data_IF_020114046779
#
_entry.id   IF_020114046779
#
_cell.length_a   1.000
_cell.length_b   1.000
_cell.length_c   1.000
_cell.angle_alpha   90.00
_cell.angle_beta   90.00
_cell.angle_gamma   90.00
#
_symmetry.space_group_name_H-M   'P 1'
#
loop_
_entity.id
_entity.type
_entity.pdbx_description
1 polymer ?
#
# COMPACT_ATOMS: atom_id res chain seq x y z
N UNK A 1 -5.02 6.78 22.36
CA UNK A 1 -6.80 5.89 22.78
C UNK A 1 -6.93 7.22 23.73
N UNK A 2 -8.08 7.20 23.97
CA UNK A 2 -8.72 7.87 25.46
C UNK A 2 -9.36 6.56 26.75
N UNK A 3 -8.63 5.22 26.19
CA UNK A 3 -8.90 3.88 27.48
C UNK A 3 -7.58 4.07 27.79
N UNK A 4 -7.45 4.08 29.90
CA UNK A 4 -6.16 3.90 30.10
C UNK A 4 -5.35 2.65 30.27
N UNK A 5 -4.29 2.57 29.21
CA UNK A 5 -3.83 1.06 29.42
C UNK A 5 -2.76 0.99 30.31
N UNK A 6 -2.27 0.21 31.19
CA UNK A 6 -1.29 -0.21 31.57
C UNK A 6 0.50 -0.41 30.75
N UNK A 7 1.03 0.44 30.86
CA UNK A 7 2.27 0.25 29.61
C UNK A 7 3.48 0.12 30.63
N UNK A 8 4.62 -0.60 30.65
CA UNK A 8 5.86 -0.96 30.79
C UNK A 8 6.60 0.55 31.18
N UNK A 9 7.06 0.92 32.97
CA UNK A 9 7.52 1.53 33.04
C UNK A 9 9.02 1.08 33.17
N UNK A 10 9.77 2.73 32.90
CA UNK A 10 10.84 2.78 32.58
C UNK A 10 11.65 3.80 33.97
N UNK A 11 12.64 3.06 34.46
CA UNK A 11 13.71 4.16 35.55
C UNK A 11 14.65 4.51 34.96
N UNK A 12 14.51 5.85 34.98
CA UNK A 12 15.92 6.72 34.45
C UNK A 12 16.89 6.92 35.39
N UNK A 13 18.08 6.27 35.40
CA UNK A 13 19.05 6.34 36.05
C UNK A 13 19.74 7.60 36.11
N UNK A 14 20.04 8.00 34.67
CA UNK A 14 20.92 9.17 34.86
C UNK A 14 20.41 10.12 33.38
N UNK A 15 20.22 11.21 33.62
CA UNK A 15 19.64 11.91 31.96
C UNK A 15 21.64 12.90 31.99
N UNK A 16 22.32 12.59 30.51
CA UNK A 16 23.31 13.34 30.18
C UNK A 16 23.11 14.20 29.28
N UNK A 17 23.14 15.70 29.31
CA UNK A 17 22.92 16.55 28.09
C UNK A 17 23.72 18.06 27.80
N UNK A 18 24.53 18.09 27.02
CA UNK A 18 25.31 19.42 27.02
C UNK A 18 24.85 20.62 27.44
N UNK A 19 25.78 21.57 27.95
CA UNK A 19 25.42 22.89 28.72
C UNK A 19 24.52 23.45 28.12
N UNK A 20 24.35 23.69 26.72
CA UNK A 20 23.25 24.39 26.39
C UNK A 20 22.52 23.10 25.07
N UNK A 21 21.26 22.51 25.94
CA UNK A 21 21.06 21.28 25.43
C UNK A 21 20.15 21.76 24.51
N UNK A 22 19.82 21.32 23.14
CA UNK A 22 19.20 21.31 22.12
C UNK A 22 18.24 19.76 21.96
N UNK A 23 16.57 19.95 22.63
CA UNK A 23 15.53 19.26 22.06
C UNK A 23 15.30 18.96 20.70
N UNK A 24 15.18 17.82 20.04
CA UNK A 24 15.13 17.24 18.88
C UNK A 24 13.70 16.71 19.18
N UNK A 25 12.50 17.47 18.21
CA UNK A 25 11.28 17.25 18.46
C UNK A 25 10.42 16.83 16.95
N UNK A 26 9.70 15.54 17.11
CA UNK A 26 8.72 15.74 15.73
C UNK A 26 7.02 15.80 16.00
N UNK A 27 6.38 15.98 15.00
CA UNK A 27 5.07 16.21 14.91
C UNK A 27 4.42 15.02 14.30
N UNK A 28 4.30 14.39 15.16
CA UNK A 28 3.30 13.03 15.00
C UNK A 28 2.07 13.60 14.19
N UNK A 29 1.68 12.53 13.60
CA UNK A 29 0.35 13.27 12.28
C UNK A 29 1.18 13.46 11.16
N UNK A 30 -0.39 13.88 10.28
CA UNK A 30 -0.43 13.90 8.85
C UNK A 30 -1.90 14.96 8.66
N UNK A 31 -1.30 15.73 8.04
CA UNK A 31 -2.58 16.86 7.45
C UNK A 31 -2.82 15.90 5.74
N UNK A 32 -4.18 15.85 5.40
CA UNK A 32 -4.37 15.71 4.12
C UNK A 32 -4.06 16.11 2.90
N UNK A 33 -2.86 15.74 2.21
CA UNK A 33 -2.11 15.78 1.37
C UNK A 33 -0.62 16.71 1.92
N UNK A 34 0.02 15.99 3.18
CA UNK A 34 0.99 16.39 3.60
C UNK A 34 1.72 15.09 4.14
N UNK A 35 3.17 15.21 4.50
CA UNK A 35 3.77 14.00 5.22
C UNK A 35 5.19 14.69 5.92
N UNK A 36 5.44 13.61 7.67
CA UNK A 36 6.31 14.27 7.93
C UNK A 36 7.83 13.34 7.59
N UNK A 37 9.37 13.96 7.94
CA UNK A 37 10.30 12.84 7.44
C UNK A 37 9.82 11.55 8.34
N UNK A 38 9.30 11.58 9.55
CA UNK A 38 8.64 10.31 10.22
C UNK A 38 8.26 9.26 8.83
N UNK A 39 6.87 9.92 8.86
CA UNK A 39 5.91 9.37 7.65
C UNK A 39 6.96 8.65 6.50
N UNK A 40 8.29 9.29 5.70
CA UNK A 40 8.48 8.88 4.42
C UNK A 40 9.85 7.87 5.54
N UNK A 41 10.67 8.14 6.39
CA UNK A 41 11.09 6.60 6.69
C UNK A 41 10.72 5.70 6.93
N UNK A 42 9.37 5.89 7.70
CA UNK A 42 8.70 4.39 8.30
C UNK A 42 8.22 3.83 7.03
N UNK A 43 7.85 4.65 5.67
CA UNK A 43 7.34 4.11 4.68
C UNK A 43 8.21 3.02 3.93
N UNK A 44 9.69 3.61 3.70
CA UNK A 44 10.75 2.43 3.42
C UNK A 44 11.14 1.39 4.04
N UNK A 45 11.23 1.64 5.50
CA UNK A 45 11.13 0.46 6.71
C UNK A 45 9.88 -0.54 6.85
N UNK A 46 8.73 -0.27 6.13
CA UNK A 46 7.20 -1.30 6.23
C UNK A 46 7.41 -1.60 4.62
N UNK A 47 7.96 -1.10 3.56
CA UNK A 47 8.29 -1.54 2.34
C UNK A 47 8.44 -2.82 2.51
N UNK A 48 10.03 -2.72 2.96
CA UNK A 48 11.15 -3.74 3.17
C UNK A 48 10.37 -4.93 3.82
N UNK A 49 10.31 -4.43 4.64
CA UNK A 49 9.28 -5.68 5.93
C UNK A 49 8.42 -6.17 5.04
N UNK A 50 7.34 -5.76 4.28
CA UNK A 50 6.82 -6.20 3.65
C UNK A 50 7.08 -7.27 2.17
N UNK A 51 8.11 -6.93 1.93
CA UNK A 51 8.52 -7.42 0.46
C UNK A 51 9.38 -8.70 1.33
N UNK A 52 10.07 -8.68 2.59
CA UNK A 52 10.66 -9.64 2.64
C UNK A 52 9.54 -10.96 3.68
N UNK A 53 8.28 -10.57 3.59
CA UNK A 53 7.49 -11.47 4.35
C UNK A 53 6.76 -12.21 2.75
N UNK A 54 6.72 -11.17 1.88
CA UNK A 54 6.52 -12.35 0.83
C UNK A 54 6.72 -12.78 0.19
N UNK A 55 8.19 -12.77 -0.16
CA UNK A 55 9.68 -13.74 -0.73
C UNK A 55 9.43 -14.80 0.39
N UNK A 56 9.56 -14.36 1.87
CA UNK A 56 9.65 -15.29 2.64
C UNK A 56 8.48 -16.73 2.60
N UNK A 57 7.51 -15.83 2.63
CA UNK A 57 6.29 -17.43 1.81
C UNK A 57 5.95 -17.65 0.54
N UNK A 58 7.34 -17.49 -0.34
CA UNK A 58 7.67 -17.88 -1.42
C UNK A 58 6.96 -17.52 -2.46
N UNK A 59 6.28 -16.22 -2.27
CA UNK A 59 5.16 -15.92 -3.61
C UNK A 59 5.73 -15.08 -4.44
N UNK A 60 5.93 -15.88 -5.92
CA UNK A 60 5.92 -15.62 -7.19
C UNK A 60 6.05 -14.08 -7.82
N UNK A 61 6.78 -13.11 -8.82
CA UNK A 61 6.56 -12.14 -9.57
C UNK A 61 6.24 -11.18 -8.32
N UNK A 62 6.94 -10.79 -7.40
CA UNK A 62 7.09 -9.49 -6.65
C UNK A 62 7.73 -8.34 -7.34
N UNK A 63 7.05 -7.64 -8.05
CA UNK A 63 7.69 -6.76 -8.73
C UNK A 63 8.49 -5.24 -8.09
N UNK A 64 7.78 -4.58 -7.21
CA UNK A 64 7.35 -3.38 -6.51
C UNK A 64 6.76 -4.03 -4.77
N UNK A 65 6.93 -3.20 -3.84
CA UNK A 65 6.56 -2.73 -3.03
C UNK A 65 6.44 -1.19 -2.48
N UNK A 66 5.49 -1.00 -2.48
CA UNK A 66 5.14 0.83 -2.71
C UNK A 66 4.28 0.93 -1.12
N UNK A 67 4.72 2.17 -0.25
CA UNK A 67 3.45 2.49 0.86
C UNK A 67 4.26 4.34 0.43
N UNK A 68 3.24 4.93 0.32
CA UNK A 68 3.29 6.42 0.17
C UNK A 68 3.30 6.79 1.89
N UNK A 69 4.26 7.90 1.93
CA UNK A 69 4.07 7.94 2.90
C UNK A 69 2.87 9.32 3.79
N UNK A 70 2.35 9.27 3.25
CA UNK A 70 0.76 10.37 3.42
C UNK A 70 0.16 9.35 4.15
N UNK A 71 0.47 7.98 4.25
CA UNK A 71 -0.67 6.90 4.07
C UNK A 71 -0.01 6.48 5.38
N UNK A 72 1.35 6.77 6.05
CA UNK A 72 1.72 5.77 7.03
C UNK A 72 1.89 4.53 7.19
N UNK A 73 1.99 4.14 5.66
CA UNK A 73 2.15 2.27 6.26
C UNK A 73 0.47 1.60 6.75
N UNK A 74 -0.63 2.36 6.58
CA UNK A 74 -2.16 2.19 6.69
C UNK A 74 -2.35 1.45 5.08
N UNK A 75 -1.57 2.10 3.73
CA UNK A 75 -2.15 1.43 2.88
C UNK A 75 -0.81 1.22 2.01
N UNK A 76 -0.45 -0.14 1.56
CA UNK A 76 0.20 -1.19 0.43
C UNK A 76 0.02 -0.98 -0.76
N UNK A 77 0.93 -0.86 -1.74
CA UNK A 77 1.11 -1.35 -3.07
C UNK A 77 1.77 -1.55 -3.60
N UNK A 78 0.91 -3.13 -4.59
CA UNK A 78 1.99 -4.21 -4.42
C UNK A 78 1.99 -4.23 -6.11
N UNK A 79 2.76 -4.65 -6.51
CA UNK A 79 3.03 -4.06 -7.75
C UNK A 79 3.87 -5.85 -8.33
N UNK A 80 2.74 -6.57 -8.77
CA UNK A 80 2.97 -7.79 -9.75
C UNK A 80 3.32 -8.38 -10.92
N UNK A 81 4.16 -9.18 -11.28
CA UNK A 81 4.03 -10.08 -12.57
C UNK A 81 2.85 -11.72 -12.07
N UNK A 82 1.73 -11.17 -12.86
CA UNK A 82 0.86 -12.14 -12.48
C UNK A 82 0.85 -13.89 -12.92
N UNK A 83 0.94 -14.49 -11.73
CA UNK A 83 1.64 -15.81 -12.36
C UNK A 83 -0.09 -16.85 -12.20
N UNK A 84 -1.04 -16.53 -11.55
CA UNK A 84 -2.23 -17.16 -11.87
C UNK A 84 -3.78 -16.63 -10.82
N UNK A 85 -4.11 -16.96 -11.24
CA UNK A 85 -5.85 -16.09 -10.63
C UNK A 85 -5.66 -16.41 -9.28
N UNK A 86 -6.20 -15.20 -8.43
CA UNK A 86 -5.89 -15.31 -6.65
C UNK A 86 -4.73 -15.07 -6.15
N UNK A 87 -3.49 -15.10 -6.84
CA UNK A 87 -2.56 -14.76 -6.75
C UNK A 87 -2.78 -13.18 -5.52
N UNK A 88 -3.09 -12.31 -5.48
CA UNK A 88 -3.83 -11.11 -5.18
C UNK A 88 -4.09 -11.53 -3.51
N UNK A 89 -5.12 -12.36 -3.45
CA UNK A 89 -5.59 -13.00 -2.32
C UNK A 89 -4.37 -13.61 -1.47
N UNK A 90 -3.94 -14.16 -2.07
CA UNK A 90 -2.60 -15.02 -1.25
C UNK A 90 -1.50 -14.03 -0.54
N UNK A 91 -1.45 -12.62 -1.61
CA UNK A 91 -0.58 -11.84 -0.80
C UNK A 91 -0.48 -10.91 0.46
N UNK A 92 -2.65 -11.01 0.49
CA UNK A 92 -2.75 -10.34 1.16
C UNK A 92 -2.91 -11.07 2.51
N UNK A 93 -3.28 -12.41 2.43
CA UNK A 93 -3.50 -13.11 3.09
C UNK A 93 -1.92 -13.73 4.10
N UNK A 94 -1.23 -13.11 3.58
CA UNK A 94 0.36 -13.18 4.16
C UNK A 94 1.13 -12.64 4.80
N UNK A 95 0.64 -10.89 3.83
CA UNK A 95 1.03 -9.30 4.99
C UNK A 95 0.24 -9.78 6.19
N UNK A 96 -1.45 -9.98 6.11
CA UNK A 96 -1.86 -9.77 7.05
C UNK A 96 -2.00 -11.09 8.22
N UNK A 97 -1.64 -12.29 8.06
CA UNK A 97 -1.08 -13.20 8.97
C UNK A 97 0.52 -12.94 9.57
N UNK A 98 0.87 -12.24 9.04
CA UNK A 98 2.31 -11.75 9.70
C UNK A 98 2.57 -11.01 10.88
N UNK A 99 3.26 -11.11 11.90
CA UNK A 99 2.91 -10.25 13.25
C UNK A 99 3.18 -9.39 13.02
N UNK A 100 4.24 -8.75 12.13
CA UNK A 100 4.80 -7.37 11.83
C UNK A 100 3.64 -6.81 11.41
N UNK A 101 2.54 -6.97 10.95
CA UNK A 101 1.44 -6.12 10.08
C UNK A 101 0.43 -5.46 11.16
N UNK A 102 0.88 -5.80 12.65
CA UNK A 102 -0.28 -5.30 13.48
C UNK A 102 -0.49 -3.83 13.03
N UNK A 103 0.49 -2.91 12.83
CA UNK A 103 0.01 -2.01 12.36
C UNK A 103 -0.18 -0.40 11.47
N UNK A 104 0.13 -2.06 10.31
CA UNK A 104 0.80 -1.93 9.17
C UNK A 104 -0.86 -2.65 8.01
N UNK A 105 -0.43 -1.70 7.08
CA UNK A 105 -1.44 -3.04 5.55
C UNK A 105 -2.59 -3.14 5.94
N UNK A 106 -3.23 -2.01 6.63
CA UNK A 106 -5.24 -2.79 6.56
C UNK A 106 -5.36 -2.66 5.47
N UNK A 107 -5.04 -1.54 4.28
CA UNK A 107 -5.60 -1.70 2.90
C UNK A 107 -4.33 -1.52 2.03
N UNK A 108 -4.29 -3.05 1.51
CA UNK A 108 -3.58 -3.44 0.01
C UNK A 108 -4.31 -3.52 -0.51
N UNK A 109 -3.42 -3.26 -1.55
CA UNK A 109 -3.81 -2.79 -3.56
C UNK A 109 -3.11 -3.62 -4.09
N UNK A 110 -3.22 -4.61 -5.02
CA UNK A 110 -2.76 -5.30 -5.94
C UNK A 110 -2.45 -4.60 -7.38
N UNK A 111 -1.61 -4.50 -8.06
CA UNK A 111 -1.25 -4.06 -9.57
C UNK A 111 -0.88 -4.94 -9.65
N UNK A 112 -0.52 -4.78 -11.63
CA UNK A 112 0.24 -5.23 -12.23
C UNK A 112 1.55 -4.39 -13.20
N UNK A 113 2.43 -5.23 -13.51
CA UNK A 113 3.76 -4.53 -14.05
C UNK A 113 3.82 -2.95 -15.10
N UNK A 114 2.05 -2.63 -15.53
CA UNK A 114 1.91 -1.87 -16.56
C UNK A 114 1.43 -0.73 -15.68
N UNK A 115 1.22 -0.50 -14.37
CA UNK A 115 1.04 0.45 -13.39
C UNK A 115 2.22 0.69 -12.39
N UNK A 116 2.42 1.97 -12.21
CA UNK A 116 3.84 2.71 -11.49
C UNK A 116 2.76 2.92 -10.24
N UNK A 117 3.34 2.20 -9.06
CA UNK A 117 2.83 1.84 -7.85
C UNK A 117 2.58 3.19 -7.33
N UNK A 118 4.10 4.40 -7.73
CA UNK A 118 4.17 5.35 -6.90
C UNK A 118 3.12 6.71 -7.69
N UNK A 119 2.55 6.13 -9.00
CA UNK A 119 1.86 7.02 -9.47
C UNK A 119 0.24 7.13 -8.36
N UNK A 120 -0.33 8.48 -8.57
CA UNK A 120 -1.88 7.97 -8.31
C UNK A 120 -2.74 8.29 -9.02
N UNK A 121 -2.55 8.39 -10.10
CA UNK A 121 -3.38 8.64 -11.15
C UNK A 121 -3.59 7.33 -11.70
N UNK A 122 -2.55 6.54 -11.92
CA UNK A 122 -2.38 5.23 -12.59
C UNK A 122 -2.52 4.22 -11.42
N UNK A 123 -2.92 4.07 -10.43
CA UNK A 123 -3.28 3.71 -8.87
C UNK A 123 -5.00 3.69 -9.36
N UNK A 124 -5.55 5.25 -9.58
CA UNK A 124 -7.15 5.51 -9.47
C UNK A 124 -7.54 4.99 -10.60
N UNK A 125 -6.95 5.22 -12.02
CA UNK A 125 -7.34 4.35 -13.66
C UNK A 125 -7.11 2.97 -13.04
N UNK A 126 -6.26 2.37 -12.19
CA UNK A 126 -6.50 0.89 -12.59
C UNK A 126 -7.66 0.37 -11.22
N UNK A 127 -7.79 1.02 -10.57
CA UNK A 127 -9.08 0.80 -9.48
C UNK A 127 -10.35 0.98 -9.82
N UNK A 128 -10.41 1.98 -10.64
CA UNK A 128 -11.45 2.69 -11.76
C UNK A 128 -12.13 1.22 -13.22
N UNK A 129 -11.09 0.71 -13.47
CA UNK A 129 -10.91 0.05 -14.98
C UNK A 129 -11.02 -1.23 -14.57
N UNK A 130 -9.77 -1.83 -13.92
CA UNK A 130 -9.83 -3.49 -13.27
C UNK A 130 -10.57 -3.79 -12.08
N UNK A 131 -11.04 -3.26 -11.08
CA UNK A 131 -11.43 -3.49 -9.77
C UNK A 131 -12.97 -4.54 -10.37
N UNK A 132 -13.54 -5.48 -10.28
CA UNK A 132 -14.72 -6.02 -10.38
C UNK A 132 -14.93 -6.36 -8.72
N UNK A 133 -15.65 -5.42 -8.05
CA UNK A 133 -15.90 -5.80 -6.73
C UNK A 133 -17.14 -7.12 -6.26
N UNK A 134 -17.43 -6.92 -7.31
CA UNK A 134 -18.81 -8.31 -7.49
C UNK A 134 -17.88 -9.77 -7.54
N UNK A 135 -16.61 -10.17 -8.30
CA UNK A 135 -16.31 -10.88 -8.24
C UNK A 135 -15.00 -11.30 -7.79
N UNK A 136 -15.33 -10.70 -6.73
CA UNK A 136 -13.78 -10.62 -5.72
C UNK A 136 -12.43 -9.57 -5.46
N UNK A 137 -12.77 -8.68 -6.95
CA UNK A 137 -11.82 -7.55 -6.60
C UNK A 137 -11.86 -6.58 -5.91
N UNK A 138 -12.64 -6.74 -4.57
CA UNK A 138 -12.52 -6.05 -3.37
C UNK A 138 -12.97 -7.32 -2.38
N UNK A 139 -12.07 -7.29 -1.05
CA UNK A 139 -11.94 -8.70 -0.58
C UNK A 139 -12.23 -7.92 1.54
N UNK A 140 -13.17 -7.82 2.04
CA UNK A 140 -13.34 -7.52 3.52
C UNK A 140 -12.93 -8.70 4.31
N UNK A 141 -12.05 -8.03 5.23
CA UNK A 141 -11.56 -9.37 6.39
C UNK A 141 -11.67 -8.66 7.74
N UNK A 142 -12.69 -9.07 8.39
CA UNK A 142 -13.01 -7.99 9.52
C UNK A 142 -12.07 -9.04 10.52
N UNK A 143 -12.19 -7.96 11.60
CA UNK A 143 -11.76 -8.18 13.08
C UNK A 143 -10.47 -9.08 13.20
N UNK A 144 -9.62 -8.95 12.14
CA UNK A 144 -8.34 -9.22 12.87
C UNK A 144 -7.51 -8.23 13.46
N UNK A 145 -6.59 -8.77 14.14
CA UNK A 145 -5.61 -8.51 14.82
C UNK A 145 -5.32 -6.61 14.04
N UNK A 146 -5.24 -5.80 15.12
CA UNK A 146 -4.62 -4.15 13.85
C UNK A 146 -4.50 -3.14 14.84
N UNK A 147 -4.25 -2.33 14.57
CA UNK A 147 -3.73 -0.92 15.68
C UNK A 147 -4.98 -0.73 16.60
N UNK A 148 -4.66 -0.29 17.79
CA UNK A 148 -5.84 0.44 18.45
C UNK A 148 -5.78 1.95 18.25
N UNK A 149 -4.96 2.72 17.84
CA UNK A 149 -5.25 4.13 18.01
C UNK A 149 -5.94 4.47 16.06
N UNK A 150 -6.36 3.39 15.09
CA UNK A 150 -7.13 4.08 13.97
C UNK A 150 -8.05 4.56 14.45
N UNK A 151 -8.40 5.91 13.77
CA UNK A 151 -9.77 6.58 14.55
C UNK A 151 -11.10 5.81 13.92
N UNK A 152 -10.84 5.03 12.56
CA UNK A 152 -11.65 4.72 12.05
C UNK A 152 -12.22 3.18 12.43
N UNK A 153 -11.68 2.69 13.52
CA UNK A 153 -12.58 1.82 14.51
C UNK A 153 -13.12 2.35 15.72
N UNK A 154 -14.50 1.77 15.95
CA UNK A 154 -15.02 2.06 17.28
C UNK A 154 -14.06 1.79 18.49
N UNK A 155 -14.44 2.48 19.30
CA UNK A 155 -13.58 2.71 20.65
C UNK A 155 -13.93 0.95 21.47
N UNK A 156 -15.00 0.18 21.53
CA UNK A 156 -15.07 -1.35 21.53
C UNK A 156 -14.08 -2.10 21.42
N UNK A 157 -13.58 -1.68 19.68
CA UNK A 157 -12.31 -2.76 19.13
C UNK A 157 -11.34 -2.38 19.62
N UNK A 158 -11.33 -1.16 20.35
CA UNK A 158 -9.90 -0.92 20.46
C UNK A 158 -9.07 -0.80 21.71
N UNK A 159 -10.12 -1.48 22.61
CA UNK A 159 -9.62 -2.06 23.98
C UNK A 159 -8.68 -2.81 24.02
N UNK A 160 -7.65 -2.69 24.04
CA UNK A 160 -6.41 -4.21 24.26
C UNK A 160 -6.73 -4.29 25.64
N UNK A 161 -7.03 -4.08 26.60
CA UNK A 161 -7.18 -4.72 28.24
C UNK A 161 -8.00 -5.98 27.89
N UNK A 162 -9.23 -5.60 27.17
CA UNK A 162 -10.32 -6.53 26.73
C UNK A 162 -9.62 -7.90 25.81
N UNK A 163 -9.38 -7.31 24.64
CA UNK A 163 -9.41 -7.85 23.26
C UNK A 163 -8.02 -8.46 23.46
N UNK A 164 -6.94 -7.93 24.19
CA UNK A 164 -5.33 -8.35 23.79
C UNK A 164 -5.03 -7.86 22.97
N UNK A 165 -5.43 -6.94 21.80
CA UNK A 165 -4.96 -6.16 20.76
C UNK A 165 -6.37 -4.87 20.56
N UNK A 166 -5.67 -4.27 19.43
CA UNK A 166 -7.03 -3.21 18.45
C UNK A 166 -7.27 -4.73 17.03
N UNK A 167 -8.70 -4.32 16.87
CA UNK A 167 -9.23 -5.06 15.50
C UNK A 167 -9.41 -3.84 14.24
N UNK A 168 -8.92 -4.92 13.39
CA UNK A 168 -8.87 -3.53 12.33
C UNK A 168 -9.84 -4.63 10.99
N UNK A 169 -10.64 -3.73 10.28
CA UNK A 169 -10.85 -4.40 9.24
C UNK A 169 -10.49 -4.40 8.10
N UNK A 170 -9.79 -5.13 7.29
CA UNK A 170 -8.41 -5.20 6.43
C UNK A 170 -9.51 -5.23 4.79
N UNK A 171 -8.33 -4.50 3.77
CA UNK A 171 -9.23 -4.77 2.68
C UNK A 171 -8.28 -5.02 1.70
N UNK A 172 -8.51 -5.70 1.11
CA UNK A 172 -7.85 -6.02 -0.41
C UNK A 172 -8.44 -5.79 -1.81
N UNK A 173 -7.89 -4.79 -2.35
CA UNK A 173 -8.26 -4.31 -3.55
C UNK A 173 -7.33 -4.78 -4.98
N UNK A 174 -8.04 -5.77 -5.49
CA UNK A 174 -7.37 -6.48 -6.40
C UNK A 174 -7.57 -5.55 -7.81
N UNK A 175 -6.32 -5.16 -8.29
CA UNK A 175 -6.78 -4.21 -9.55
C UNK A 175 -6.12 -5.11 -10.58
N UNK A 176 -5.62 -6.11 -10.40
CA UNK A 176 -4.83 -7.28 -11.58
C UNK A 176 -5.84 -7.25 -12.69
N UNK A 177 -5.43 -7.68 -14.12
CA UNK A 177 -6.16 -8.07 -14.81
C UNK A 177 -6.87 -9.50 -15.01
N UNK A 178 -7.82 -9.64 -14.56
CA UNK A 178 -8.35 -10.87 -14.33
C UNK A 178 -7.99 -12.01 -15.45
N UNK A 179 -7.68 -13.28 -14.97
CA UNK A 179 -8.33 -14.27 -16.07
C UNK A 179 -9.59 -15.00 -16.38
N UNK A 180 -10.55 -14.90 -15.82
CA UNK A 180 -11.75 -15.43 -16.08
C UNK A 180 -12.25 -15.07 -17.24
N UNK A 181 -11.86 -14.13 -18.23
CA UNK A 181 -12.64 -14.05 -19.28
C UNK A 181 -11.56 -14.60 -20.07
N UNK A 182 -12.83 -14.94 -21.04
CA UNK A 182 -11.95 -16.10 -22.53
C UNK A 182 -11.03 -14.77 -23.35
N UNK A 183 -9.95 -15.55 -23.61
CA UNK A 183 -9.18 -15.07 -24.84
C UNK A 183 -9.59 -14.61 -26.09
N UNK A 184 -9.44 -13.47 -26.21
CA UNK A 184 -9.70 -12.73 -27.30
C UNK A 184 -8.67 -12.44 -28.69
N UNK A 185 -9.31 -12.84 -29.53
CA UNK A 185 -8.43 -12.44 -30.99
C UNK A 185 -7.43 -11.27 -31.07
N UNK A 186 -8.81 -10.35 -31.16
CA UNK A 186 -8.76 -8.43 -31.43
C UNK A 186 -8.10 -8.40 -30.38
N UNK A 187 -7.53 -8.69 -29.38
CA UNK A 187 -6.91 -8.23 -28.19
C UNK A 187 -5.06 -9.45 -28.05
N UNK A 188 -4.81 -9.47 -29.38
CA UNK A 188 -3.96 -10.13 -29.60
C UNK A 188 -3.69 -11.84 -28.80
N UNK A 189 -4.63 -12.27 -28.77
CA UNK A 189 -4.78 -13.83 -27.58
C UNK A 189 -5.40 -13.09 -26.01
N UNK A 190 -5.38 -12.05 -25.79
CA UNK A 190 -5.21 -11.64 -23.93
C UNK A 190 -6.53 -11.51 -23.56
N UNK A 191 -6.67 -12.04 -22.60
CA UNK A 191 -8.14 -12.17 -21.76
C UNK A 191 -8.68 -10.78 -21.26
N UNK A 192 -7.78 -10.15 -21.16
CA UNK A 192 -8.07 -8.61 -20.63
C UNK A 192 -7.83 -7.39 -21.93
N UNK A 193 -8.87 -6.51 -22.00
CA UNK A 193 -8.34 -5.33 -23.19
C UNK A 193 -6.74 -4.80 -22.67
N UNK A 194 -6.03 -4.45 -24.03
CA UNK A 194 -4.97 -3.89 -23.44
C UNK A 194 -5.00 -2.62 -23.74
N UNK A 195 -3.96 -2.07 -22.24
CA UNK A 195 -3.85 0.01 -22.49
C UNK A 195 -3.47 0.44 -23.46
N UNK A 196 -4.22 1.03 -23.90
CA UNK A 196 -4.18 2.13 -25.13
C UNK A 196 -2.94 3.03 -24.53
N UNK A 197 -2.06 2.52 -25.49
CA UNK A 197 -0.45 3.63 -25.16
C UNK A 197 -0.62 3.64 -26.74
N UNK A 198 -0.19 5.01 -27.30
CA UNK A 198 1.34 5.49 -28.48
C UNK A 198 1.87 4.35 -28.57
N UNK A 199 2.45 4.20 -29.82
CA UNK A 199 3.78 3.76 -30.15
C UNK A 199 4.52 4.28 -29.90
N UNK A 200 6.00 3.30 -29.49
CA UNK A 200 7.15 3.94 -28.97
C UNK A 200 7.66 5.12 -29.90
N UNK A 201 7.54 4.74 -31.31
CA UNK A 201 8.01 5.32 -32.36
C UNK A 201 7.26 6.74 -32.74
N UNK A 202 5.70 6.30 -32.40
CA UNK A 202 4.71 8.02 -32.49
C UNK A 202 5.31 8.69 -31.14
N UNK A 203 5.38 8.42 -29.68
CA UNK A 203 6.18 8.70 -28.59
C UNK A 203 7.21 9.89 -29.30
N UNK A 204 8.02 8.92 -29.41
CA UNK A 204 9.32 9.36 -30.41
C UNK A 204 9.44 11.08 -30.82
N UNK A 205 8.55 10.46 -32.12
CA UNK A 205 8.46 11.49 -33.16
C UNK A 205 7.87 12.44 -32.41
N UNK A 206 6.82 12.36 -31.40
CA UNK A 206 6.29 13.72 -30.52
C UNK A 206 7.44 13.98 -30.20
N UNK A 207 8.42 13.98 -29.14
CA UNK A 207 9.02 14.34 -28.65
C UNK A 207 10.37 15.04 -28.72
N UNK A 208 10.35 14.40 -30.29
CA UNK A 208 12.33 14.82 -30.96
C UNK A 208 11.43 16.56 -31.53
N UNK A 209 10.18 16.69 -31.92
CA UNK A 209 9.08 17.93 -32.09
C UNK A 209 8.70 18.55 -30.99
N UNK A 210 8.68 18.31 -29.67
CA UNK A 210 8.51 19.26 -28.58
C UNK A 210 8.20 20.90 -28.68
N UNK A 211 9.85 21.37 -28.90
CA UNK A 211 9.28 22.63 -29.07
C UNK A 211 8.67 23.16 -30.29
N UNK A 212 8.99 22.52 -31.78
CA UNK A 212 8.29 22.50 -32.62
C UNK A 212 7.12 23.06 -32.47
N UNK A 213 6.20 22.04 -31.71
CA UNK A 213 4.91 21.98 -31.62
C UNK A 213 4.30 22.84 -30.62
N UNK A 214 5.19 23.71 -30.06
CA UNK A 214 4.61 24.78 -28.50
C UNK A 214 4.34 24.02 -27.35
N UNK A 215 5.06 23.05 -26.91
CA UNK A 215 4.31 22.17 -25.88
C UNK A 215 5.27 22.54 -24.84
N UNK A 216 6.33 23.21 -24.56
CA UNK A 216 7.64 23.85 -23.75
C UNK A 216 6.91 24.33 -23.22
N UNK A 217 6.98 23.69 -21.96
CA UNK A 217 6.56 24.20 -20.54
C UNK A 217 5.00 23.48 -19.98
N UNK A 218 4.75 22.59 -20.64
CA UNK A 218 3.33 21.91 -20.21
C UNK A 218 3.84 20.77 -19.32
#
# INVERSE_FOLDING_TARGET
SDIPTPRPAIQVTAVTHRSDPILVGTLEGTLPGSFSENSVMSSVQRAAIAWNILNGAGIPGIQNVYIHPITNGTNIVIQIKKHYQGQPKQIAAALWGAGAAQFRYKNVLVVEEDIDPTSYEQLDWAIAYRVNAGHGGIVVFPGIFGSPIDPSTPMEERDISRLGTGLWNRVLIDATRSWEFEARPEWGGARFPPTVRPAPEDEARVEARWKELGLEGL
#
